data_IF_581420679446
#
_entry.id   IF_581420679446
#
_cell.length_a   1.000
_cell.length_b   1.000
_cell.length_c   1.000
_cell.angle_alpha   90.00
_cell.angle_beta   90.00
_cell.angle_gamma   90.00
#
_symmetry.space_group_name_H-M   'P 1'
#
loop_
_entity.id
_entity.type
_entity.pdbx_description
1 polymer ?
#
# COMPACT_ATOMS: atom_id res chain seq x y z
N UNK A 1 -18.70 11.75 -32.85
CA UNK A 1 -18.76 11.98 -31.65
C UNK A 1 -18.29 10.40 -31.31
N UNK A 2 -16.79 10.42 -30.91
CA UNK A 2 -15.95 9.21 -29.93
C UNK A 2 -15.77 9.35 -28.91
N UNK A 3 -16.49 9.33 -27.79
CA UNK A 3 -16.55 9.30 -26.51
C UNK A 3 -14.80 7.89 -26.24
N UNK A 4 -13.66 8.60 -25.97
CA UNK A 4 -12.13 7.88 -25.99
C UNK A 4 -12.74 7.11 -24.48
N UNK A 5 -12.91 5.65 -24.14
CA UNK A 5 -12.70 5.10 -23.01
C UNK A 5 -11.37 5.59 -22.69
N UNK A 6 -11.37 6.23 -21.40
CA UNK A 6 -10.32 6.62 -20.17
C UNK A 6 -9.95 5.39 -19.97
N UNK A 7 -9.27 4.18 -20.39
CA UNK A 7 -8.48 3.35 -19.47
C UNK A 7 -8.05 3.69 -18.00
N UNK A 8 -8.46 3.86 -17.01
CA UNK A 8 -8.22 4.36 -15.66
C UNK A 8 -7.18 3.18 -15.04
N UNK A 9 -6.39 2.57 -15.59
CA UNK A 9 -5.24 1.64 -15.29
C UNK A 9 -4.22 1.99 -14.59
N UNK A 10 -4.69 2.53 -13.35
CA UNK A 10 -3.20 2.68 -12.41
C UNK A 10 -3.54 1.52 -11.56
N UNK A 11 -4.01 -0.22 -11.63
CA UNK A 11 -4.28 -0.85 -11.13
C UNK A 11 -2.72 -1.64 -11.66
N UNK A 12 -1.92 -2.12 -10.75
CA UNK A 12 -0.81 -2.32 -11.18
C UNK A 12 0.78 -2.08 -10.76
N UNK A 13 0.69 -1.23 -9.83
CA UNK A 13 1.81 -0.36 -9.34
C UNK A 13 1.84 -0.37 -7.73
N UNK A 14 2.38 -0.94 -6.97
CA UNK A 14 2.24 -1.17 -5.32
C UNK A 14 3.65 -0.53 -4.53
N UNK A 15 3.78 -0.08 -3.62
CA UNK A 15 5.11 0.55 -2.99
C UNK A 15 5.14 -0.83 -2.15
N UNK A 16 6.07 -1.18 -1.73
CA UNK A 16 6.88 -2.50 -1.20
C UNK A 16 7.60 -1.74 -0.12
N UNK A 17 7.40 -2.34 1.18
CA UNK A 17 7.81 -1.60 2.32
C UNK A 17 8.92 -2.96 2.70
N UNK A 18 10.50 -2.38 3.01
CA UNK A 18 11.20 -3.31 3.92
C UNK A 18 11.11 -2.43 5.54
N UNK A 19 10.85 -3.68 6.18
CA UNK A 19 11.47 -2.68 7.63
C UNK A 19 12.83 -3.95 7.83
N UNK A 20 13.91 -3.03 7.80
CA UNK A 20 14.80 -4.02 8.44
C UNK A 20 15.06 -3.22 9.97
N UNK A 21 14.71 -4.17 11.52
CA UNK A 21 14.28 -4.39 12.99
C UNK A 21 15.99 -4.66 13.13
N UNK A 22 16.46 -3.77 14.03
CA UNK A 22 17.76 -4.53 14.47
C UNK A 22 17.03 -4.58 16.31
N UNK A 23 16.54 -5.39 16.19
CA UNK A 23 15.53 -6.30 17.85
C UNK A 23 17.32 -6.67 18.61
N UNK A 24 17.60 -6.34 19.04
CA UNK A 24 18.77 -6.65 20.31
C UNK A 24 18.38 -7.81 21.14
N UNK A 25 18.92 -9.26 20.49
CA UNK A 25 19.33 -10.05 20.80
C UNK A 25 18.20 -11.38 21.08
N UNK A 26 18.45 -12.50 20.54
CA UNK A 26 18.25 -13.93 20.87
C UNK A 26 17.14 -14.23 19.48
N UNK A 27 16.96 -13.70 18.16
CA UNK A 27 15.97 -14.30 17.22
C UNK A 27 17.03 -13.39 16.04
N UNK A 28 17.78 -13.90 15.13
CA UNK A 28 17.85 -14.16 13.74
C UNK A 28 17.17 -12.75 12.47
N UNK A 29 18.30 -12.22 12.03
CA UNK A 29 17.80 -11.22 11.26
C UNK A 29 16.75 -11.44 10.90
N UNK A 30 15.01 -10.68 11.23
CA UNK A 30 13.88 -11.15 10.94
C UNK A 30 13.51 -9.87 9.94
N UNK A 31 13.98 -10.28 8.70
CA UNK A 31 13.64 -9.18 8.03
C UNK A 31 12.19 -9.42 7.37
N UNK A 32 11.29 -8.75 8.14
CA UNK A 32 9.73 -8.26 7.40
C UNK A 32 9.60 -7.39 6.85
N UNK A 33 9.34 -8.01 5.36
CA UNK A 33 8.65 -7.71 4.41
C UNK A 33 7.51 -7.44 4.07
N UNK A 34 6.77 -5.90 3.87
CA UNK A 34 5.35 -5.95 3.91
C UNK A 34 4.92 -4.50 2.70
N UNK A 35 4.27 -4.62 2.33
CA UNK A 35 3.77 -3.80 1.42
C UNK A 35 2.68 -3.16 1.94
N UNK A 36 2.29 -1.83 0.76
CA UNK A 36 1.03 -0.47 1.83
C UNK A 36 0.83 -1.30 -0.46
N UNK A 37 -0.65 -1.56 0.01
CA UNK A 37 -1.68 -2.10 -0.94
C UNK A 37 -3.08 -1.00 -1.01
N UNK A 38 -3.19 -0.44 -1.84
CA UNK A 38 -4.58 0.37 -2.04
C UNK A 38 -5.33 -0.58 -3.23
N UNK A 39 -6.71 -0.46 -2.55
CA UNK A 39 -7.70 -1.05 -3.32
C UNK A 39 -9.35 -0.31 -2.95
N UNK A 40 -9.83 -0.52 -4.41
CA UNK A 40 -11.66 0.21 -4.34
C UNK A 40 -12.06 -1.39 -3.77
N UNK A 41 -13.15 -0.50 -3.03
CA UNK A 41 -13.72 -1.87 -1.94
C UNK A 41 -14.96 -0.80 -2.37
N UNK A 42 -16.33 -1.30 -2.95
CA UNK A 42 -17.32 -0.60 -3.17
C UNK A 42 -17.19 0.84 -3.24
N UNK A 43 -17.75 2.12 -2.43
CA UNK A 43 -17.58 3.55 -2.21
C UNK A 43 -16.58 3.64 -1.64
N UNK A 44 -15.31 2.93 -1.51
CA UNK A 44 -14.13 3.53 -0.94
C UNK A 44 -12.77 3.10 -1.31
N UNK A 45 -11.77 3.88 -1.51
CA UNK A 45 -10.42 3.56 -1.85
C UNK A 45 -9.92 3.25 -0.53
N UNK A 46 -9.71 1.81 -0.21
CA UNK A 46 -8.80 1.72 1.24
C UNK A 46 -7.06 1.32 1.04
N UNK A 47 -6.46 1.71 1.77
CA UNK A 47 -5.04 1.37 2.12
C UNK A 47 -4.59 0.23 3.18
N UNK A 48 -4.49 -0.70 2.76
CA UNK A 48 -3.81 -1.86 3.67
C UNK A 48 -2.57 -2.32 3.54
N UNK A 49 -1.90 -2.17 5.14
CA UNK A 49 -0.35 -2.91 5.00
C UNK A 49 -0.67 -4.58 4.98
N UNK A 50 -0.20 -5.45 4.11
CA UNK A 50 -0.06 -6.63 3.95
C UNK A 50 1.16 -6.94 3.77
N UNK A 51 1.34 -8.32 3.90
CA UNK A 51 2.32 -9.22 3.48
C UNK A 51 2.96 -8.99 2.11
N UNK A 52 3.95 -9.29 1.91
CA UNK A 52 4.51 -8.78 0.49
C UNK A 52 3.57 -10.05 -0.64
N UNK A 53 3.44 -11.40 0.00
CA UNK A 53 2.79 -12.05 -1.35
C UNK A 53 1.51 -12.37 -0.98
N UNK A 54 0.94 -12.37 0.29
CA UNK A 54 -0.51 -12.76 0.52
C UNK A 54 -1.27 -11.33 1.14
N UNK A 55 -2.93 -11.11 1.10
CA UNK A 55 -3.97 -10.33 2.22
C UNK A 55 -4.32 -10.62 2.95
N UNK A 56 -3.22 -11.99 3.51
CA UNK A 56 -3.80 -12.66 4.81
C UNK A 56 -3.59 -11.47 6.30
N UNK A 57 -4.42 -11.36 7.14
CA UNK A 57 -3.92 -10.80 8.11
C UNK A 57 -3.47 -8.93 8.08
N UNK A 58 -4.08 -8.68 6.45
CA UNK A 58 -4.08 -7.69 6.10
C UNK A 58 -4.70 -6.26 7.15
N UNK A 59 -3.91 -5.01 7.17
CA UNK A 59 -3.78 -4.52 8.24
C UNK A 59 -5.31 -3.04 7.37
N UNK A 60 -5.91 -2.65 7.75
CA UNK A 60 -6.74 -1.42 6.93
C UNK A 60 -6.30 -0.24 7.84
N UNK A 61 -5.21 0.43 7.32
CA UNK A 61 -4.91 1.98 7.87
C UNK A 61 -5.61 3.38 7.17
N UNK A 62 -6.76 2.91 6.25
CA UNK A 62 -7.38 3.99 6.14
C UNK A 62 -8.47 4.01 4.67
N UNK A 63 -9.37 4.54 4.96
CA UNK A 63 -10.32 4.58 3.48
C UNK A 63 -10.60 6.31 3.39
N UNK A 64 -11.11 6.86 1.97
CA UNK A 64 -11.28 7.50 1.21
C UNK A 64 -12.39 7.40 0.69
N UNK A 65 -13.35 8.05 0.02
CA UNK A 65 -14.84 7.87 -0.78
C UNK A 65 -14.24 8.25 -1.90
N UNK A 66 -14.23 7.17 -3.01
CA UNK A 66 -14.40 7.24 -4.54
C UNK A 66 -14.73 8.03 -4.67
N UNK A 67 -15.80 9.06 -4.58
CA UNK A 67 -16.59 9.99 -4.83
C UNK A 67 -15.71 11.68 -4.66
N UNK A 68 -14.79 11.32 -3.50
CA UNK A 68 -14.25 12.42 -3.25
C UNK A 68 -12.79 12.02 -4.27
N UNK A 69 -12.14 11.15 -4.25
CA UNK A 69 -11.15 10.69 -5.28
C UNK A 69 -11.49 10.73 -6.76
N UNK A 70 -12.33 10.65 -7.20
CA UNK A 70 -13.17 10.80 -8.55
C UNK A 70 -13.42 12.21 -9.05
N UNK A 71 -13.72 13.14 -8.22
CA UNK A 71 -13.89 14.57 -8.55
C UNK A 71 -12.72 15.08 -8.05
N UNK A 72 -11.40 14.57 -7.40
CA UNK A 72 -10.08 15.28 -7.02
C UNK A 72 -8.96 14.23 -7.72
N UNK A 73 -8.80 14.22 -8.30
CA UNK A 73 -7.80 12.70 -8.60
C UNK A 73 -6.28 12.60 -7.87
N UNK A 74 -5.93 14.10 -7.66
CA UNK A 74 -4.68 14.08 -6.69
C UNK A 74 -4.67 13.61 -5.13
N UNK A 75 -6.08 13.62 -4.51
CA UNK A 75 -6.15 12.78 -3.71
C UNK A 75 -5.44 11.74 -3.53
N UNK A 76 -5.51 10.59 -4.99
CA UNK A 76 -5.00 9.61 -4.88
C UNK A 76 -3.70 9.34 -4.49
N UNK A 77 -2.59 10.42 -5.04
CA UNK A 77 -1.43 10.73 -4.66
C UNK A 77 -0.65 10.99 -3.47
N UNK A 78 -1.88 12.00 -2.84
CA UNK A 78 -1.55 12.61 -1.76
C UNK A 78 -2.01 11.86 -0.67
N UNK A 79 -2.89 10.75 -0.48
CA UNK A 79 -4.00 9.68 0.75
C UNK A 79 -2.47 8.81 0.27
N UNK A 80 -2.12 8.28 -0.54
CA UNK A 80 -1.31 7.02 -0.83
C UNK A 80 0.47 7.81 -0.08
N UNK A 81 0.64 9.34 -0.18
CA UNK A 81 1.72 9.72 0.21
C UNK A 81 1.72 9.48 1.71
N UNK A 82 0.39 9.72 2.31
CA UNK A 82 0.15 10.39 3.76
C UNK A 82 0.27 8.70 4.42
N UNK A 83 0.07 7.80 4.09
CA UNK A 83 -0.08 6.29 4.26
C UNK A 83 1.12 5.47 4.45
N UNK A 84 1.79 6.25 3.48
CA UNK A 84 3.50 5.69 3.42
C UNK A 84 4.41 6.60 4.44
N UNK A 85 4.00 8.19 4.38
CA UNK A 85 5.04 9.07 5.84
C UNK A 85 4.37 8.12 7.38
N UNK A 86 3.39 8.33 7.36
CA UNK A 86 2.88 7.10 8.85
C UNK A 86 3.10 6.29 9.31
N UNK A 87 3.28 5.03 8.25
CA UNK A 87 3.88 3.95 8.41
C UNK A 87 5.59 4.09 8.55
N UNK A 88 6.06 4.93 7.98
CA UNK A 88 7.27 5.45 8.00
C UNK A 88 7.69 6.06 9.50
N UNK A 89 6.99 6.82 9.77
CA UNK A 89 7.08 7.29 11.83
C UNK A 89 6.69 6.13 12.43
N UNK A 90 5.31 5.65 12.21
CA UNK A 90 5.07 4.44 12.96
C UNK A 90 6.13 3.42 13.54
N UNK A 91 6.51 2.99 12.44
CA UNK A 91 7.59 1.62 12.45
C UNK A 91 8.76 2.39 12.62
N UNK A 92 9.34 3.44 12.71
CA UNK A 92 10.52 4.16 12.87
C UNK A 92 10.43 4.32 14.00
N UNK A 93 9.21 4.79 14.89
CA UNK A 93 9.34 5.11 16.28
C UNK A 93 8.85 3.75 17.39
N UNK A 94 8.63 2.84 16.24
CA UNK A 94 8.76 1.41 17.47
C UNK A 94 9.95 0.18 18.01
N UNK A 95 10.69 0.54 16.98
CA UNK A 95 11.67 -0.63 16.93
C UNK A 95 13.07 -0.40 15.91
N UNK A 96 13.63 1.46 16.79
CA UNK A 96 15.00 1.38 16.12
C UNK A 96 14.72 0.63 14.74
N UNK A 97 13.73 0.40 14.05
CA UNK A 97 13.92 -0.05 12.41
C UNK A 97 14.24 1.26 11.55
N UNK A 98 14.84 0.90 10.44
CA UNK A 98 15.14 1.61 9.50
C UNK A 98 13.84 0.99 8.69
N UNK A 99 13.46 1.81 8.00
CA UNK A 99 12.09 1.82 6.99
C UNK A 99 12.99 1.81 5.32
N UNK A 100 12.79 1.38 4.87
CA UNK A 100 13.16 1.46 3.33
C UNK A 100 11.64 1.19 2.65
N UNK A 101 11.88 2.24 1.54
CA UNK A 101 10.72 1.97 0.47
C UNK A 101 11.43 1.42 -0.97
N UNK A 102 10.94 0.20 -0.98
CA UNK A 102 11.43 -0.62 -2.13
C UNK A 102 10.67 -0.26 -3.29
N UNK A 103 11.25 -0.19 -4.90
CA UNK A 103 10.33 -0.32 -6.57
C UNK A 103 9.37 -0.11 -6.07
N UNK A 104 8.81 0.56 -7.01
CA UNK A 104 6.81 0.18 -7.31
C UNK A 104 6.74 -1.85 -8.35
N UNK A 105 6.49 -2.46 -7.55
CA UNK A 105 6.33 -3.64 -8.10
C UNK A 105 4.74 -3.98 -8.25
N UNK A 106 4.56 -4.67 -9.82
CA UNK A 106 2.81 -5.32 -9.77
C UNK A 106 2.65 -6.10 -8.88
N UNK A 107 1.17 -6.11 -8.47
CA UNK A 107 0.09 -7.00 -7.24
C UNK A 107 0.80 -8.42 -8.00
N UNK A 108 0.70 -9.40 -7.16
CA UNK A 108 0.60 -10.83 -7.39
C UNK A 108 -0.40 -11.35 -8.63
N UNK A 109 -0.07 -12.32 -8.84
CA UNK A 109 -0.98 -12.52 -10.42
C UNK A 109 -1.94 -12.74 -9.64
N UNK A 110 -2.13 -13.56 -8.79
CA UNK A 110 -3.70 -14.12 -8.14
C UNK A 110 -4.26 -12.62 -7.38
N UNK A 111 -4.14 -11.42 -7.41
CA UNK A 111 -4.45 -10.77 -6.91
C UNK A 111 -4.95 -9.72 -8.10
N UNK A 112 -4.71 -9.84 -9.42
CA UNK A 112 -4.66 -9.09 -10.35
C UNK A 112 -6.34 -9.54 -10.78
N UNK A 113 -6.86 -10.36 -10.66
CA UNK A 113 -8.04 -10.69 -11.56
C UNK A 113 -9.35 -10.31 -10.51
N UNK A 114 -9.63 -9.66 -9.36
CA UNK A 114 -10.02 -9.00 -8.39
C UNK A 114 -10.41 -8.09 -9.19
N UNK A 115 -11.95 -7.41 -9.10
CA UNK A 115 -11.89 -5.82 -9.01
C UNK A 115 -11.17 -4.92 -7.29
N UNK A 116 -10.12 -5.58 -7.53
CA UNK A 116 -9.70 -4.68 -6.52
C UNK A 116 -8.86 -3.55 -6.43
#
# INVERSE_FOLDING_TARGET
>A
MGAEEVENTQTGKMPVLRVICDMEKEMSENEMAMRLVMRQEGEFWNAYLAKIDTMDDSILLGSIRMSAVDHMPELRTTFMGLMREMLSEFLGSMADCEVEWDEVKPAPEHERTGNA
#
